data_IF_113667597418
#
_entry.id   IF_113667597418
#
_cell.length_a   1.000
_cell.length_b   1.000
_cell.length_c   1.000
_cell.angle_alpha   90.00
_cell.angle_beta   90.00
_cell.angle_gamma   90.00
#
_symmetry.space_group_name_H-M   'P 1'
#
loop_
_entity.id
_entity.type
_entity.pdbx_description
1 polymer ?
#
# COMPACT_ATOMS: atom_id res chain seq x y z
N UNK A 1 -28.54 -11.14 4.18
CA UNK A 1 -28.08 -10.08 5.07
C UNK A 1 -27.16 -9.09 5.01
N UNK A 2 -27.92 -8.24 4.21
CA UNK A 2 -27.46 -6.63 3.94
C UNK A 2 -27.57 -6.05 5.60
N UNK A 3 -26.48 -5.56 5.30
CA UNK A 3 -26.11 -4.84 6.67
C UNK A 3 -24.80 -3.87 6.72
N UNK A 4 -25.11 -3.03 7.30
CA UNK A 4 -23.88 -1.52 7.59
C UNK A 4 -23.39 -0.93 6.22
N UNK A 5 -23.58 -0.57 5.10
CA UNK A 5 -23.43 0.56 4.54
C UNK A 5 -24.11 1.92 4.88
N UNK A 6 -25.23 1.80 5.84
CA UNK A 6 -26.15 2.52 5.99
C UNK A 6 -25.77 3.98 7.73
N UNK A 7 -25.34 3.04 8.55
CA UNK A 7 -25.12 3.46 9.60
C UNK A 7 -23.89 5.00 10.19
N UNK A 8 -22.85 5.30 9.10
CA UNK A 8 -21.70 6.18 8.79
C UNK A 8 -22.62 7.19 8.87
N UNK A 9 -24.04 7.10 7.56
CA UNK A 9 -24.54 8.06 7.73
C UNK A 9 -25.46 9.21 8.88
N UNK A 10 -25.75 8.36 9.67
CA UNK A 10 -26.21 9.67 10.74
C UNK A 10 -25.35 9.92 11.74
N UNK A 11 -23.91 9.13 12.17
CA UNK A 11 -23.23 9.41 13.25
C UNK A 11 -21.82 10.74 12.95
N UNK A 12 -21.81 10.66 11.19
CA UNK A 12 -20.86 11.77 11.54
C UNK A 12 -21.08 12.28 9.80
N UNK A 13 -20.56 13.91 9.16
CA UNK A 13 -21.29 14.42 9.08
C UNK A 13 -20.09 14.46 7.62
N UNK A 14 -20.18 14.85 6.66
CA UNK A 14 -19.18 14.93 5.16
C UNK A 14 -17.84 15.82 6.02
N UNK A 15 -17.39 17.06 6.67
CA UNK A 15 -16.60 17.22 6.74
C UNK A 15 -15.62 16.56 7.37
N UNK A 16 -16.53 15.97 8.81
CA UNK A 16 -16.01 14.60 9.37
C UNK A 16 -15.30 13.66 9.42
N UNK A 17 -15.88 13.11 7.92
CA UNK A 17 -15.57 12.06 7.00
C UNK A 17 -14.18 12.54 6.67
N UNK A 18 -13.94 13.42 5.98
CA UNK A 18 -13.17 14.06 5.23
C UNK A 18 -11.86 14.32 5.75
N UNK A 19 -12.03 14.97 7.11
CA UNK A 19 -10.71 15.21 7.89
C UNK A 19 -10.42 13.77 8.80
N UNK A 20 -11.54 12.74 8.91
CA UNK A 20 -10.91 11.13 9.62
C UNK A 20 -9.80 10.76 8.11
N UNK A 21 -10.47 10.83 6.75
CA UNK A 21 -9.71 10.41 5.70
C UNK A 21 -8.33 10.90 5.66
N UNK A 22 -8.06 12.84 5.56
CA UNK A 22 -7.29 13.02 5.99
C UNK A 22 -6.10 13.21 7.14
N UNK A 23 -6.37 12.63 7.83
CA UNK A 23 -5.40 11.78 8.96
C UNK A 23 -5.34 10.58 8.80
N UNK A 24 -5.92 9.79 7.84
CA UNK A 24 -5.80 8.63 7.57
C UNK A 24 -4.63 9.08 6.68
N UNK A 25 -4.14 9.43 5.73
CA UNK A 25 -3.25 9.82 4.61
C UNK A 25 -2.08 10.09 5.09
N UNK A 26 -2.26 11.35 6.49
CA UNK A 26 -1.30 11.99 7.19
C UNK A 26 -0.05 11.07 8.20
N UNK A 27 -0.93 10.33 8.36
CA UNK A 27 -0.24 9.02 9.01
C UNK A 27 0.26 8.15 8.18
N UNK A 28 -0.39 7.95 7.52
CA UNK A 28 0.66 7.48 6.70
C UNK A 28 1.51 7.59 5.68
N UNK A 29 1.77 9.25 5.70
CA UNK A 29 2.62 10.33 4.67
C UNK A 29 2.17 9.98 3.16
N UNK A 30 0.75 9.76 2.76
CA UNK A 30 0.40 9.40 1.90
C UNK A 30 -0.13 10.65 0.87
N UNK A 31 -0.12 10.54 -0.08
CA UNK A 31 -0.92 11.63 -1.15
C UNK A 31 -2.22 10.75 -1.66
N UNK A 32 -3.06 11.34 -1.82
CA UNK A 32 -4.33 10.96 -3.12
C UNK A 32 -3.60 9.67 -3.86
N UNK A 33 -2.69 9.95 -4.36
CA UNK A 33 -2.24 9.31 -5.58
C UNK A 33 -1.58 7.85 -4.96
N UNK A 34 -0.85 7.73 -4.10
CA UNK A 34 -0.55 6.44 -2.90
C UNK A 34 -2.09 5.58 -2.74
N UNK A 35 -3.04 6.41 -2.23
CA UNK A 35 -4.66 5.68 -1.68
C UNK A 35 -4.62 5.11 -2.83
N UNK A 36 -4.92 5.42 -3.78
CA UNK A 36 -5.65 5.36 -5.19
C UNK A 36 -4.32 3.84 -5.74
N UNK A 37 -2.92 4.25 -5.84
CA UNK A 37 -2.12 3.06 -6.46
C UNK A 37 -2.47 2.07 -5.16
N UNK A 38 -2.80 1.95 -4.53
CA UNK A 38 -2.80 0.89 -2.99
C UNK A 38 -3.63 0.37 -3.48
N UNK A 39 -5.28 1.11 -3.72
CA UNK A 39 -6.75 0.17 -4.03
C UNK A 39 -6.57 -0.27 -5.52
N UNK A 40 -5.56 0.20 -6.57
CA UNK A 40 -5.59 -0.86 -7.94
C UNK A 40 -4.86 -2.22 -7.69
N UNK A 41 -3.97 -1.43 -6.62
CA UNK A 41 -3.11 -3.19 -5.80
C UNK A 41 -3.93 -4.25 -5.28
N UNK A 42 -5.03 -3.78 -5.10
CA UNK A 42 -6.09 -4.54 -4.00
C UNK A 42 -7.18 -4.84 -4.79
N UNK A 43 -7.26 -4.14 -6.08
CA UNK A 43 -8.14 -4.80 -6.93
C UNK A 43 -9.38 -4.09 -7.37
N UNK A 44 -9.19 -2.70 -7.08
CA UNK A 44 -10.18 -1.80 -7.62
C UNK A 44 -10.04 -1.52 -9.18
N UNK A 45 -10.93 -2.34 -9.93
CA UNK A 45 -10.66 -2.27 -11.45
C UNK A 45 -11.41 -1.04 -12.07
N UNK A 46 -11.86 -0.31 -11.42
CA UNK A 46 -12.32 1.52 -11.63
C UNK A 46 -11.18 1.77 -12.79
N UNK A 47 -11.14 2.82 -13.81
CA UNK A 47 -10.30 3.81 -13.87
C UNK A 47 -9.32 4.94 -12.95
N UNK A 48 -8.14 4.94 -13.37
CA UNK A 48 -7.61 5.42 -12.13
C UNK A 48 -7.51 7.19 -12.13
N UNK A 49 -7.91 7.51 -12.98
CA UNK A 49 -8.62 8.61 -13.16
C UNK A 49 -9.89 8.87 -11.87
N UNK A 50 -10.77 7.86 -12.20
CA UNK A 50 -12.21 7.89 -11.99
C UNK A 50 -11.68 7.96 -10.13
N UNK A 51 -10.97 6.56 -9.56
CA UNK A 51 -10.06 6.74 -7.95
C UNK A 51 -10.22 8.32 -7.84
N UNK A 52 -9.00 8.41 -8.22
CA UNK A 52 -8.17 9.69 -8.00
C UNK A 52 -9.19 10.74 -7.38
N UNK A 53 -10.12 11.11 -8.80
CA UNK A 53 -11.24 12.34 -8.47
C UNK A 53 -11.90 11.85 -7.43
N UNK A 54 -12.54 10.78 -7.28
CA UNK A 54 -13.44 10.32 -6.32
C UNK A 54 -12.66 10.56 -5.02
N UNK A 55 -11.48 10.23 -4.64
CA UNK A 55 -10.70 10.63 -3.49
C UNK A 55 -10.19 12.24 -3.00
N UNK A 56 -10.29 12.67 -4.06
CA UNK A 56 -10.16 14.59 -3.68
C UNK A 56 -11.40 14.92 -4.19
N UNK A 57 -12.28 14.52 -4.64
CA UNK A 57 -13.68 15.08 -4.37
C UNK A 57 -14.57 14.78 -3.03
N UNK A 58 -13.68 14.15 -2.24
CA UNK A 58 -14.53 13.25 -1.17
C UNK A 58 -13.40 14.19 0.34
N UNK A 59 -11.85 14.25 0.29
CA UNK A 59 -10.96 15.19 0.86
C UNK A 59 -11.81 16.99 0.61
N UNK A 60 -12.34 17.00 -0.53
CA UNK A 60 -12.43 18.65 -0.59
C UNK A 60 -13.99 18.56 -0.11
N UNK A 61 -14.76 17.52 -0.08
CA UNK A 61 -16.40 17.85 0.94
C UNK A 61 -17.07 18.00 -0.28
N UNK A 62 -16.64 18.10 -1.01
CA UNK A 62 -17.67 17.87 -2.89
C UNK A 62 -18.60 16.59 -2.49
N UNK A 63 -18.24 15.60 -2.52
CA UNK A 63 -19.02 14.31 -1.94
C UNK A 63 -18.39 13.65 -0.41
N UNK A 64 -19.84 13.09 -0.01
CA UNK A 64 -19.64 12.32 1.27
C UNK A 64 -18.37 10.92 1.10
N UNK A 65 -17.24 10.68 2.20
CA UNK A 65 -16.19 9.82 2.38
C UNK A 65 -16.97 8.90 2.41
N UNK A 66 -17.29 7.93 1.34
CA UNK A 66 -17.64 6.13 1.44
C UNK A 66 -17.29 5.52 2.73
N UNK A 67 -17.94 4.65 3.66
CA UNK A 67 -17.26 4.07 4.38
C UNK A 67 -16.42 2.98 4.42
N UNK A 68 -16.38 2.38 3.01
CA UNK A 68 -15.56 1.74 2.18
C UNK A 68 -13.88 2.20 2.00
N UNK A 69 -13.88 3.34 1.70
CA UNK A 69 -12.33 4.16 1.29
C UNK A 69 -12.13 4.35 2.40
N UNK A 70 -13.03 4.96 3.80
CA UNK A 70 -12.36 4.96 5.06
C UNK A 70 -11.95 3.74 5.70
N UNK A 71 -12.61 2.66 5.38
CA UNK A 71 -12.33 1.61 6.30
C UNK A 71 -11.27 0.60 5.71
N UNK A 72 -11.11 1.14 4.33
CA UNK A 72 -9.58 0.88 3.82
C UNK A 72 -8.95 1.31 3.82
N UNK A 73 -8.42 3.13 4.00
CA UNK A 73 -7.41 3.02 4.51
C UNK A 73 -6.92 3.35 5.87
N UNK A 74 -8.36 3.22 7.00
CA UNK A 74 -7.54 2.75 8.33
C UNK A 74 -7.27 1.52 8.24
N UNK A 75 -7.52 0.16 7.38
CA UNK A 75 -7.20 -0.75 7.38
C UNK A 75 -5.45 -0.28 7.04
N UNK A 76 -5.09 0.32 6.31
CA UNK A 76 -3.97 0.50 5.76
C UNK A 76 -3.05 1.43 6.68
N UNK A 77 -3.44 2.54 7.54
CA UNK A 77 -2.87 3.06 8.87
C UNK A 77 -2.39 1.33 9.72
N UNK A 78 -3.43 0.95 9.97
CA UNK A 78 -3.19 -0.32 10.95
C UNK A 78 -2.07 -1.25 10.77
N UNK A 79 -2.37 -1.55 9.02
CA UNK A 79 -1.15 -2.34 8.60
C UNK A 79 0.27 -1.75 8.19
N UNK A 80 0.32 -0.39 8.07
CA UNK A 80 1.67 -0.04 8.03
C UNK A 80 2.43 0.06 9.46
N UNK A 81 1.26 0.74 10.85
CA UNK A 81 1.63 0.45 12.27
C UNK A 81 2.58 -1.46 12.74
N UNK A 82 1.84 -2.47 11.87
CA UNK A 82 1.93 -3.86 11.90
C UNK A 82 3.16 -3.93 11.81
N UNK A 83 3.29 -3.49 10.74
CA UNK A 83 4.45 -3.67 9.75
C UNK A 83 5.83 -2.83 10.16
N UNK A 84 6.09 -1.43 10.77
CA UNK A 84 6.90 -1.23 12.00
C UNK A 84 6.87 -1.50 12.86
N UNK A 85 6.47 -2.67 13.55
CA UNK A 85 6.59 -3.27 14.87
C UNK A 85 7.11 -4.28 14.61
N UNK A 86 6.99 -4.94 13.38
CA UNK A 86 7.38 -6.42 12.58
C UNK A 86 9.31 -5.89 12.07
N UNK A 87 9.43 -5.06 11.63
CA UNK A 87 10.46 -4.47 10.64
C UNK A 87 11.26 -3.36 10.74
N UNK A 88 10.55 -2.39 12.09
CA UNK A 88 10.88 -1.20 11.96
C UNK A 88 12.71 -0.96 12.46
N UNK A 89 12.35 -2.03 13.44
CA UNK A 89 14.22 -2.35 13.65
C UNK A 89 15.35 -2.72 12.42
N UNK A 90 14.42 -2.93 11.11
CA UNK A 90 15.68 -3.64 10.51
C UNK A 90 16.83 -2.74 9.98
N UNK A 91 17.91 -3.83 10.40
CA UNK A 91 19.28 -2.83 9.85
C UNK A 91 19.39 -2.59 8.46
N UNK A 92 19.65 -1.04 8.54
CA UNK A 92 19.73 -0.76 6.61
C UNK A 92 21.07 -0.56 6.59
N UNK A 93 21.63 -1.00 5.26
CA UNK A 93 23.15 -0.81 5.32
C UNK A 93 23.13 0.54 4.19
N UNK A 94 24.04 1.19 4.47
CA UNK A 94 24.43 2.55 3.40
C UNK A 94 25.76 2.09 2.36
N UNK A 95 24.77 2.39 1.37
CA UNK A 95 25.84 1.93 -0.07
C UNK A 95 26.69 3.12 -0.66
N UNK A 96 28.17 2.87 -1.41
CA UNK A 96 28.71 3.98 -1.92
C UNK A 96 28.26 4.98 -2.69
N UNK A 97 26.96 4.85 -3.10
CA UNK A 97 26.27 5.67 -4.02
C UNK A 97 25.04 6.68 -3.23
N UNK A 98 25.05 5.86 -2.09
CA UNK A 98 23.97 6.69 -0.71
C UNK A 98 22.52 5.93 -0.69
N UNK A 99 22.59 4.75 -1.44
CA UNK A 99 21.45 3.82 -1.62
C UNK A 99 21.58 2.98 -0.11
N UNK A 100 20.58 2.89 0.55
CA UNK A 100 20.20 1.71 1.36
C UNK A 100 19.80 0.47 1.13
N UNK A 101 20.18 -0.43 1.81
CA UNK A 101 20.09 -2.05 1.35
C UNK A 101 19.63 -3.21 2.49
N UNK A 102 18.58 -3.62 2.64
CA UNK A 102 18.36 -4.07 3.94
C UNK A 102 17.69 -5.94 3.19
N UNK A 103 18.24 -7.09 3.42
CA UNK A 103 17.59 -8.07 3.34
C UNK A 103 16.84 -8.49 4.36
N UNK A 104 15.04 -8.79 3.75
CA UNK A 104 14.10 -9.61 4.82
C UNK A 104 14.04 -10.69 3.99
N UNK A 105 14.00 -11.80 4.88
CA UNK A 105 13.75 -12.85 4.46
C UNK A 105 14.16 -13.76 2.84
N UNK A 106 13.58 -14.11 2.03
CA UNK A 106 13.95 -13.93 0.63
C UNK A 106 13.70 -12.37 -0.51
N UNK A 107 13.82 -11.28 0.20
CA UNK A 107 13.65 -10.47 -0.80
C UNK A 107 15.07 -9.21 -0.02
N UNK A 108 15.37 -8.81 -1.37
CA UNK A 108 16.54 -7.38 -1.16
C UNK A 108 15.36 -6.68 -1.52
N UNK A 109 15.58 -5.49 -0.55
CA UNK A 109 15.18 -4.34 -0.73
C UNK A 109 16.38 -3.31 -0.77
N UNK A 110 15.97 -2.54 -1.94
CA UNK A 110 17.30 -1.04 -1.75
C UNK A 110 16.37 0.16 -2.28
N UNK A 111 16.81 1.05 -1.42
CA UNK A 111 16.21 2.46 -1.55
C UNK A 111 17.07 3.15 -2.06
N UNK A 112 16.74 3.91 -3.35
CA UNK A 112 18.14 4.55 -4.28
C UNK A 112 17.25 5.76 -3.98
N UNK A 113 18.55 6.60 -4.17
CA UNK A 113 18.11 8.88 -3.70
C UNK A 113 18.18 8.83 -4.97
N UNK A 114 17.46 9.97 -5.24
CA UNK A 114 17.34 10.08 -6.73
C UNK A 114 17.18 12.07 -6.52
N UNK A 115 17.24 12.72 -7.81
CA UNK A 115 17.19 14.37 -7.56
C UNK A 115 16.29 14.70 -6.69
N UNK A 116 16.04 16.23 -6.07
CA UNK A 116 15.37 16.54 -5.19
C UNK A 116 14.84 15.95 -4.15
N UNK A 117 15.58 14.94 -3.37
CA UNK A 117 15.12 14.22 -2.36
C UNK A 117 14.24 13.57 -2.40
N UNK A 118 14.07 12.57 -3.38
CA UNK A 118 12.80 11.45 -4.42
C UNK A 118 13.59 10.12 -3.93
N UNK A 119 13.26 8.86 -3.27
CA UNK A 119 13.70 8.00 -3.35
C UNK A 119 12.66 6.90 -3.53
N UNK A 120 13.66 5.90 -4.62
CA UNK A 120 12.80 4.91 -5.21
C UNK A 120 12.52 3.44 -4.52
N UNK A 121 11.75 2.86 -4.07
CA UNK A 121 12.00 1.70 -3.29
C UNK A 121 12.41 0.44 -4.67
N UNK A 122 12.98 0.08 -4.75
CA UNK A 122 13.63 -1.56 -5.44
C UNK A 122 13.12 -2.88 -4.70
N UNK A 123 13.20 -3.68 -4.63
CA UNK A 123 12.23 -5.02 -4.12
C UNK A 123 12.57 -6.25 -5.03
N UNK A 124 13.56 -6.90 -4.61
CA UNK A 124 13.90 -8.18 -5.42
C UNK A 124 13.72 -9.48 -5.06
N UNK A 125 12.61 -10.36 -5.00
CA UNK A 125 13.50 -11.63 -4.71
C UNK A 125 14.18 -12.92 -4.78
N UNK A 126 14.47 -13.60 -4.36
CA UNK A 126 15.63 -14.64 -4.28
C UNK A 126 15.42 -15.00 -5.60
N UNK A 127 14.19 -15.35 -6.04
CA UNK A 127 14.36 -15.78 -7.27
C UNK A 127 13.85 -15.49 -8.52
N UNK A 128 14.05 -14.14 -8.23
CA UNK A 128 14.40 -12.59 -9.74
C UNK A 128 13.17 -12.47 -9.75
N UNK A 129 12.00 -12.59 -8.66
CA UNK A 129 10.66 -11.99 -9.33
C UNK A 129 10.83 -10.38 -8.69
N UNK A 130 10.16 -9.45 -9.10
CA UNK A 130 10.60 -7.85 -8.47
C UNK A 130 8.46 -7.40 -8.57
N UNK A 131 7.83 -7.15 -7.70
CA UNK A 131 6.59 -6.65 -7.80
C UNK A 131 6.83 -5.27 -8.58
N UNK A 132 5.38 -4.87 -9.33
CA UNK A 132 5.40 -3.35 -9.72
C UNK A 132 5.41 -2.32 -8.68
N UNK A 133 6.24 -1.18 -8.98
CA UNK A 133 6.83 -0.10 -8.34
C UNK A 133 5.84 0.76 -8.05
N UNK A 134 5.62 0.75 -6.38
CA UNK A 134 5.26 2.13 -6.47
C UNK A 134 5.81 3.52 -6.37
N UNK A 135 5.02 4.93 -6.26
CA UNK A 135 5.96 5.70 -6.90
C UNK A 135 6.73 6.41 -5.88
N UNK A 136 7.55 7.49 -6.41
CA UNK A 136 8.50 7.93 -5.82
C UNK A 136 8.05 8.69 -4.25
N UNK A 137 9.02 8.43 -3.52
CA UNK A 137 8.54 8.45 -1.83
C UNK A 137 9.71 10.37 -1.94
N UNK A 138 9.08 11.10 -0.90
CA UNK A 138 9.75 12.20 -0.46
C UNK A 138 10.60 12.32 -0.01
N UNK A 139 10.95 11.14 1.22
CA UNK A 139 11.73 11.23 2.33
C UNK A 139 12.45 9.44 2.08
N UNK A 140 13.94 9.53 2.59
CA UNK A 140 14.25 7.87 3.23
C UNK A 140 13.11 7.55 4.04
N UNK A 141 12.75 8.20 5.17
CA UNK A 141 11.18 7.08 6.28
C UNK A 141 10.57 7.09 5.34
N UNK A 142 9.56 7.68 4.46
CA UNK A 142 8.17 7.45 3.70
C UNK A 142 8.84 6.34 2.70
N UNK A 143 10.55 5.93 1.83
CA UNK A 143 10.85 5.08 1.23
C UNK A 143 10.74 3.72 2.16
N UNK A 144 11.31 3.79 3.58
CA UNK A 144 11.18 2.99 4.29
C UNK A 144 10.04 2.21 4.70
N UNK A 145 9.02 2.86 5.34
CA UNK A 145 7.79 2.58 5.01
C UNK A 145 6.95 1.95 4.32
N UNK A 146 7.16 2.61 3.05
CA UNK A 146 6.41 2.14 1.13
C UNK A 146 7.16 0.77 1.42
N UNK A 147 8.51 0.72 1.65
CA UNK A 147 9.34 -0.83 1.17
C UNK A 147 8.71 -1.68 2.10
N UNK A 148 8.24 -1.27 3.23
CA UNK A 148 7.69 -2.52 4.04
C UNK A 148 5.85 -3.01 3.59
N UNK A 149 5.02 -2.00 3.16
CA UNK A 149 4.12 -2.60 2.67
C UNK A 149 4.31 -3.05 1.33
N UNK A 150 5.45 -2.47 0.57
CA UNK A 150 5.29 -3.33 -1.05
C UNK A 150 6.40 -4.96 -0.73
N UNK A 151 6.61 -4.97 0.47
CA UNK A 151 7.15 -6.11 0.77
C UNK A 151 5.88 -7.12 0.89
N UNK A 152 4.83 -6.58 2.33
CA UNK A 152 3.94 -7.37 2.50
C UNK A 152 3.01 -7.84 1.09
N UNK A 153 2.70 -6.66 0.34
CA UNK A 153 2.39 -7.01 -0.93
C UNK A 153 2.64 -8.28 -1.67
N UNK A 154 3.78 -8.31 -1.88
CA UNK A 154 5.03 -9.34 -2.56
C UNK A 154 4.51 -10.52 -2.14
N UNK A 155 4.86 -10.77 -0.55
CA UNK A 155 4.95 -12.10 0.08
C UNK A 155 3.70 -12.45 -0.08
N UNK A 156 2.38 -11.44 0.01
CA UNK A 156 0.77 -12.33 -0.56
C UNK A 156 0.78 -12.65 -1.47
N UNK A 157 0.90 -12.05 -2.86
CA UNK A 157 0.83 -11.94 -4.06
C UNK A 157 2.17 -13.87 -4.40
N UNK A 158 3.03 -14.14 -3.73
CA UNK A 158 3.46 -14.95 -4.14
C UNK A 158 2.93 -16.26 -3.26
N UNK A 159 2.61 -16.09 -2.05
CA UNK A 159 2.03 -17.17 -1.32
C UNK A 159 0.72 -17.74 -2.60
N UNK A 160 -0.48 -16.35 -2.96
CA UNK A 160 -1.49 -16.71 -3.58
C UNK A 160 -1.35 -17.19 -5.09
N UNK A 161 -0.20 -16.52 -5.45
CA UNK A 161 0.04 -17.64 -6.64
C UNK A 161 0.94 -18.96 -6.54
N UNK A 162 1.43 -19.52 -5.78
CA UNK A 162 2.07 -20.81 -5.23
C UNK A 162 0.97 -21.70 -4.77
N UNK A 163 -0.64 -21.36 -4.46
CA UNK A 163 -1.63 -21.60 -4.07
C UNK A 163 -2.01 -22.31 -5.68
N UNK A 164 -2.70 -20.96 -6.29
CA UNK A 164 -3.17 -21.32 -7.61
C UNK A 164 -2.25 -22.08 -8.46
N UNK A 165 -1.35 -22.19 -8.72
CA UNK A 165 0.00 -23.28 -9.10
C UNK A 165 -0.65 -24.68 -8.39
N UNK A 166 -0.57 -24.60 -7.28
CA UNK A 166 -0.77 -26.24 -6.73
C UNK A 166 -2.48 -26.77 -7.34
N UNK A 167 -3.40 -25.74 -7.10
CA UNK A 167 -4.55 -26.15 -7.77
C UNK A 167 -4.49 -26.43 -8.80
N UNK A 168 -4.10 -25.86 -9.70
CA UNK A 168 -4.05 -26.44 -11.25
C UNK A 168 -3.63 -27.22 -11.44
N UNK A 169 -2.14 -27.36 -10.72
CA UNK A 169 -1.89 -29.36 -11.03
C UNK A 169 -2.31 -30.11 -10.37
N UNK A 170 -3.05 -29.92 -9.29
CA UNK A 170 -4.40 -30.87 -9.06
C UNK A 170 -5.44 -31.35 -9.38
N UNK A 171 -5.54 -30.24 -10.77
CA UNK A 171 -6.57 -30.21 -11.57
C UNK A 171 -6.34 -31.28 -12.55
N UNK A 172 -4.79 -30.92 -13.13
CA UNK A 172 -4.39 -31.51 -14.45
C UNK A 172 -4.05 -32.91 -14.29
N UNK A 173 -3.58 -33.11 -12.50
CA UNK A 173 -3.63 -34.48 -12.15
C UNK A 173 -4.33 -35.86 -12.15
N UNK A 174 -5.72 -35.07 -12.43
CA UNK A 174 -7.19 -35.65 -12.13
C UNK A 174 -7.98 -36.15 -13.38
N UNK A 175 -6.83 -36.18 -14.66
CA UNK A 175 -7.27 -36.24 -16.31
C UNK A 175 -6.51 -37.65 -16.24
#
# INVERSE_FOLDING_TARGET
MTTDSQDLDSVFTSAELAAMLQRALDDLGWKPVDLRDQMRLAGDYRPVATILRGINRALAGDIKVSGELLAYAQQMVRLQRRLLRTYGNTPWKELGDGSHTAQLEDFTITLMPESKGRWRVNLVHKGGYSPSWLRWQDSLQAAKNMAFITLDNAQNWMFEYAEQRAREAAAEGLV
#
